data_IF_850612260313
#
_entry.id   IF_850612260313
#
_cell.length_a   1.000
_cell.length_b   1.000
_cell.length_c   1.000
_cell.angle_alpha   90.00
_cell.angle_beta   90.00
_cell.angle_gamma   90.00
#
_symmetry.space_group_name_H-M   'P 1'
#
loop_
_entity.id
_entity.type
_entity.pdbx_description
1 polymer ?
#
# COMPACT_ATOMS: atom_id res chain seq x y z
N UNK A 1 36.06 -5.65 14.22
CA UNK A 1 35.52 -6.35 13.20
C UNK A 1 34.31 -5.49 12.68
N UNK A 2 34.47 -4.68 11.83
CA UNK A 2 33.44 -3.73 11.18
C UNK A 2 31.97 -4.87 10.68
N UNK A 3 31.35 -4.71 11.06
CA UNK A 3 30.30 -5.73 10.47
C UNK A 3 29.57 -4.61 9.50
N UNK A 4 30.07 -4.52 8.63
CA UNK A 4 30.33 -4.07 6.75
C UNK A 4 29.31 -4.60 6.16
N UNK A 5 28.64 -5.81 6.52
CA UNK A 5 27.21 -5.82 6.02
C UNK A 5 25.90 -6.53 6.82
N UNK A 6 24.97 -5.89 6.29
CA UNK A 6 23.60 -6.60 7.19
C UNK A 6 23.57 -7.83 7.91
N UNK A 7 24.07 -8.49 6.85
CA UNK A 7 23.99 -10.12 7.11
C UNK A 7 24.86 -10.98 8.05
N UNK A 8 25.95 -10.04 8.18
CA UNK A 8 26.89 -10.45 9.36
C UNK A 8 26.45 -9.77 10.59
N UNK A 9 25.46 -8.82 10.74
CA UNK A 9 24.76 -8.28 12.07
C UNK A 9 23.57 -9.41 11.93
N UNK A 10 23.02 -9.90 11.13
CA UNK A 10 22.00 -10.97 11.19
C UNK A 10 21.91 -12.30 11.80
N UNK A 11 23.60 -13.10 11.04
CA UNK A 11 24.25 -14.15 11.13
C UNK A 11 24.45 -14.03 12.69
N UNK A 12 25.33 -12.96 13.13
CA UNK A 12 25.97 -12.98 14.36
C UNK A 12 24.62 -12.78 15.47
N UNK A 13 23.68 -12.15 15.00
CA UNK A 13 22.11 -12.12 16.05
C UNK A 13 22.02 -13.60 16.06
N UNK A 14 21.61 -14.06 14.79
CA UNK A 14 21.42 -15.83 14.94
C UNK A 14 22.13 -16.96 15.92
N UNK A 15 23.49 -16.70 15.43
CA UNK A 15 24.29 -17.18 16.87
C UNK A 15 24.39 -16.92 18.45
N UNK A 16 23.65 -15.47 18.77
CA UNK A 16 23.34 -15.22 20.22
C UNK A 16 22.02 -15.69 20.21
N UNK A 17 20.65 -16.30 19.31
CA UNK A 17 19.96 -16.62 19.61
C UNK A 17 19.90 -17.97 20.28
N UNK A 18 19.22 -17.98 21.82
CA UNK A 18 19.04 -19.46 21.71
C UNK A 18 17.32 -20.26 21.34
N UNK A 19 17.61 -21.20 22.23
CA UNK A 19 16.01 -22.22 21.81
C UNK A 19 14.92 -21.56 22.59
N UNK A 20 15.08 -20.79 23.94
CA UNK A 20 13.93 -20.21 24.51
C UNK A 20 13.51 -19.04 24.08
N UNK A 21 14.53 -18.20 23.33
CA UNK A 21 13.97 -16.76 22.31
C UNK A 21 13.62 -17.25 21.15
N UNK A 22 13.96 -18.68 20.70
CA UNK A 22 13.05 -18.99 19.42
C UNK A 22 11.87 -19.17 19.95
N UNK A 23 11.78 -20.16 20.96
CA UNK A 23 10.47 -20.56 20.83
C UNK A 23 9.52 -19.55 21.85
N UNK A 24 10.07 -18.63 22.67
CA UNK A 24 9.30 -17.18 22.68
C UNK A 24 8.76 -16.38 21.84
N UNK A 25 9.39 -16.21 20.98
CA UNK A 25 9.08 -15.66 19.31
C UNK A 25 8.01 -16.43 18.52
N UNK A 26 8.29 -17.61 18.16
CA UNK A 26 7.22 -18.55 17.72
C UNK A 26 5.57 -18.23 18.71
N UNK A 27 5.82 -18.39 20.15
CA UNK A 27 4.78 -18.19 20.96
C UNK A 27 4.56 -16.58 20.36
N UNK A 28 4.88 -15.42 20.58
CA UNK A 28 4.25 -13.96 19.86
C UNK A 28 3.73 -14.64 18.34
N UNK A 29 4.30 -15.08 17.76
CA UNK A 29 4.08 -15.21 15.76
C UNK A 29 3.03 -16.04 15.62
N UNK A 30 2.77 -16.85 16.47
CA UNK A 30 1.52 -18.04 16.30
C UNK A 30 0.44 -16.92 16.69
N UNK A 31 0.19 -15.74 17.68
CA UNK A 31 -1.26 -14.79 17.68
C UNK A 31 -1.11 -13.96 16.04
N UNK A 32 -0.11 -13.95 15.56
CA UNK A 32 -0.34 -12.91 14.87
C UNK A 32 0.01 -13.74 13.10
N UNK A 33 -0.68 -14.87 12.91
CA UNK A 33 -1.18 -15.33 11.70
C UNK A 33 -1.23 -14.67 10.55
N UNK A 34 -0.59 -14.91 9.45
CA UNK A 34 -1.13 -13.55 8.49
C UNK A 34 -1.25 -14.59 7.17
N UNK A 35 -1.85 -15.79 7.50
CA UNK A 35 -2.42 -16.82 6.30
C UNK A 35 -3.44 -16.51 5.73
N UNK A 36 -3.73 -16.65 4.14
CA UNK A 36 -4.65 -16.70 3.75
C UNK A 36 -5.76 -17.45 3.87
N UNK A 37 -7.41 -16.82 4.23
CA UNK A 37 -8.10 -18.07 4.46
C UNK A 37 -9.37 -17.44 3.49
N UNK A 38 -9.66 -18.52 3.02
CA UNK A 38 -11.36 -17.98 2.08
C UNK A 38 -12.59 -18.15 2.79
N UNK A 39 -12.81 -18.51 4.08
CA UNK A 39 -13.78 -18.35 4.83
C UNK A 39 -14.06 -17.10 5.78
N UNK A 40 -12.21 -16.15 5.77
CA UNK A 40 -12.48 -15.13 6.23
C UNK A 40 -12.57 -14.19 4.99
N UNK A 41 -12.21 -14.44 4.00
CA UNK A 41 -12.49 -13.42 2.97
C UNK A 41 -13.97 -13.40 2.81
N UNK A 42 -14.79 -14.84 2.85
CA UNK A 42 -16.11 -14.87 2.29
C UNK A 42 -17.09 -13.67 3.52
N UNK A 43 -16.31 -13.49 5.16
CA UNK A 43 -17.16 -13.15 5.67
C UNK A 43 -16.54 -11.51 5.55
N UNK A 44 -15.12 -11.03 5.56
CA UNK A 44 -15.05 -10.01 4.86
C UNK A 44 -15.64 -9.25 3.42
N UNK A 45 -15.88 -10.66 2.59
CA UNK A 45 -17.31 -10.12 1.32
C UNK A 45 -18.40 -9.93 1.98
N UNK A 46 -19.17 -10.66 2.77
CA UNK A 46 -20.55 -9.92 3.18
C UNK A 46 -20.86 -8.84 4.09
N UNK A 47 -19.15 -8.45 5.05
CA UNK A 47 -19.12 -7.20 5.71
C UNK A 47 -19.51 -5.53 4.76
N UNK A 48 -18.77 -6.24 3.74
CA UNK A 48 -18.45 -5.34 1.83
C UNK A 48 -20.07 -4.88 1.61
N UNK A 49 -20.86 -6.02 1.50
CA UNK A 49 -21.81 -6.02 0.99
C UNK A 49 -22.97 -5.45 1.70
N UNK A 50 -22.89 -5.91 3.30
CA UNK A 50 -24.32 -5.17 3.93
C UNK A 50 -23.51 -3.40 3.97
N UNK A 51 -22.14 -2.87 4.14
CA UNK A 51 -21.94 -1.04 3.97
C UNK A 51 -22.77 -1.25 2.65
N UNK A 52 -22.41 -1.61 1.42
CA UNK A 52 -22.46 -1.60 -0.10
C UNK A 52 -24.07 -1.18 -0.26
N UNK A 53 -25.17 -2.07 0.92
CA UNK A 53 -27.04 -1.79 0.92
C UNK A 53 -26.50 -0.54 1.58
N UNK A 54 -26.08 -0.03 2.61
CA UNK A 54 -25.85 1.14 3.55
C UNK A 54 -25.17 2.34 2.74
N UNK A 55 -24.77 2.39 1.25
CA UNK A 55 -24.32 2.82 0.47
C UNK A 55 -22.94 3.65 1.21
N UNK A 56 -22.22 2.99 1.78
CA UNK A 56 -21.09 3.34 2.70
C UNK A 56 -19.89 2.79 1.64
N UNK A 57 -19.99 3.59 0.43
CA UNK A 57 -19.00 3.02 -0.94
C UNK A 57 -17.33 2.52 -0.34
N UNK A 58 -17.25 3.84 0.43
CA UNK A 58 -15.54 3.58 1.21
C UNK A 58 -15.25 2.55 1.50
N UNK A 59 -16.34 1.97 2.72
CA UNK A 59 -16.37 1.20 3.34
C UNK A 59 -16.58 -0.22 2.75
N UNK A 60 -17.61 0.04 2.27
CA UNK A 60 -17.69 -1.70 1.09
C UNK A 60 -16.18 -1.69 0.42
N UNK A 61 -15.76 -0.93 -0.19
CA UNK A 61 -14.16 -1.00 -0.75
C UNK A 61 -13.24 -1.70 0.23
N UNK A 62 -13.13 -0.80 1.19
CA UNK A 62 -12.23 -1.60 2.21
C UNK A 62 -12.67 -3.27 2.61
N UNK A 63 -14.36 -3.15 2.87
CA UNK A 63 -13.83 -4.49 3.06
C UNK A 63 -14.06 -5.37 2.43
N UNK A 64 -14.49 -5.05 0.63
CA UNK A 64 -13.72 -5.74 -0.27
C UNK A 64 -12.43 -6.23 -0.92
N UNK A 65 -11.58 -5.39 -0.66
CA UNK A 65 -10.02 -5.15 0.05
C UNK A 65 -9.74 -5.50 0.66
N UNK A 66 -9.89 -5.77 1.78
CA UNK A 66 -9.52 -6.97 3.19
C UNK A 66 -9.76 -8.54 2.52
N UNK A 67 -11.18 -8.78 2.41
CA UNK A 67 -11.09 -9.84 1.16
C UNK A 67 -10.49 -10.15 0.49
N UNK A 68 -10.04 -9.31 -0.33
CA UNK A 68 -8.87 -9.41 -1.31
C UNK A 68 -7.51 -10.17 -0.72
N UNK A 69 -7.27 -9.48 0.18
CA UNK A 69 -6.29 -9.84 0.96
C UNK A 69 -6.12 -11.20 1.79
N UNK A 70 -7.16 -11.43 2.10
CA UNK A 70 -7.33 -12.67 2.75
C UNK A 70 -7.78 -14.09 2.05
N UNK A 71 -7.78 -14.16 0.64
CA UNK A 71 -7.92 -15.03 -0.10
C UNK A 71 -6.92 -15.33 -1.01
N UNK A 72 -6.87 -17.02 -0.80
CA UNK A 72 -6.22 -17.56 -1.53
C UNK A 72 -6.05 -17.48 -2.83
N UNK A 73 -4.89 -17.38 -3.33
CA UNK A 73 -4.94 -17.37 -4.87
C UNK A 73 -5.60 -18.27 -5.94
N UNK A 74 -6.13 -18.26 -7.01
CA UNK A 74 -7.16 -18.97 -7.28
C UNK A 74 -8.58 -19.52 -6.69
N UNK A 75 -8.71 -18.48 -5.22
CA UNK A 75 -10.02 -18.72 -4.99
C UNK A 75 -11.30 -18.90 -5.52
N UNK A 76 -12.22 -18.86 -5.13
CA UNK A 76 -13.58 -18.15 -5.89
C UNK A 76 -14.05 -16.74 -5.26
N UNK A 77 -13.41 -16.44 -3.70
CA UNK A 77 -13.64 -15.35 -2.99
C UNK A 77 -12.98 -14.35 -3.91
N UNK A 78 -11.47 -14.39 -4.53
CA UNK A 78 -10.80 -13.47 -5.09
C UNK A 78 -11.15 -12.90 -5.97
N UNK A 79 -12.49 -13.65 -6.87
CA UNK A 79 -12.81 -13.01 -8.32
C UNK A 79 -14.21 -12.33 -7.69
N UNK A 80 -15.40 -12.71 -6.84
CA UNK A 80 -16.17 -12.47 -6.30
C UNK A 80 -15.84 -11.24 -5.46
N UNK A 81 -14.64 -11.00 -4.79
CA UNK A 81 -14.55 -9.65 -4.11
C UNK A 81 -13.54 -8.42 -5.18
N UNK A 82 -13.70 -8.80 -6.27
CA UNK A 82 -13.00 -8.05 -7.13
C UNK A 82 -14.07 -7.23 -7.54
N UNK A 83 -14.95 -8.27 -8.46
CA UNK A 83 -16.71 -8.13 -8.92
C UNK A 83 -17.71 -7.06 -7.82
N UNK A 84 -17.28 -7.69 -6.99
CA UNK A 84 -18.03 -6.34 -5.32
C UNK A 84 -17.68 -4.79 -5.44
N UNK A 85 -15.83 -5.29 -5.21
CA UNK A 85 -15.12 -4.04 -5.04
C UNK A 85 -14.99 -3.00 -6.57
N UNK A 86 -14.84 -3.74 -7.70
CA UNK A 86 -15.61 -2.53 -8.29
C UNK A 86 -16.85 -1.99 -9.25
N UNK A 87 -18.31 -2.41 -7.97
CA UNK A 87 -19.00 -2.12 -7.45
C UNK A 87 -19.04 -0.79 -7.28
N UNK A 88 -18.01 -1.07 -6.00
CA UNK A 88 -18.11 0.27 -4.83
C UNK A 88 -16.80 1.56 -5.62
N UNK A 89 -15.89 0.86 -6.51
CA UNK A 89 -15.59 1.65 -6.91
C UNK A 89 -16.12 2.48 -8.14
N UNK A 90 -16.70 1.93 -8.73
CA UNK A 90 -18.11 2.81 -9.72
C UNK A 90 -18.72 3.66 -9.17
N UNK A 91 -19.49 3.19 -7.75
CA UNK A 91 -20.38 4.54 -7.25
C UNK A 91 -19.46 5.94 -6.31
N UNK A 92 -18.03 5.04 -6.61
CA UNK A 92 -16.76 6.39 -5.91
C UNK A 92 -16.61 7.16 -7.25
N UNK A 93 -16.50 7.39 -8.72
CA UNK A 93 -16.29 7.68 -9.44
C UNK A 93 -14.52 7.20 -9.98
N UNK A 94 -13.93 6.39 -9.20
CA UNK A 94 -13.23 5.59 -9.48
C UNK A 94 -12.91 4.59 -10.93
N UNK A 95 -13.37 5.01 -12.13
CA UNK A 95 -13.75 4.32 -12.89
C UNK A 95 -12.35 3.46 -13.52
N UNK A 96 -11.26 4.33 -13.22
CA UNK A 96 -9.82 3.35 -13.87
C UNK A 96 -9.75 2.14 -12.90
N UNK A 97 -9.63 2.24 -11.32
CA UNK A 97 -9.03 1.25 -10.58
C UNK A 97 -10.90 0.24 -10.87
N UNK A 98 -12.08 0.69 -10.95
CA UNK A 98 -13.26 -0.08 -11.39
C UNK A 98 -13.15 -1.11 -12.73
N UNK A 99 -11.95 -0.92 -13.43
CA UNK A 99 -11.56 -1.33 -14.85
C UNK A 99 -10.75 -2.63 -14.22
N UNK A 100 -9.56 -2.24 -13.97
CA UNK A 100 -8.24 -3.10 -13.50
C UNK A 100 -9.55 -4.21 -12.59
N UNK A 101 -10.12 -4.11 -11.46
CA UNK A 101 -11.43 -4.82 -11.15
C UNK A 101 -12.03 -5.91 -11.71
N UNK A 102 -12.80 -5.29 -12.32
CA UNK A 102 -13.37 -5.93 -13.61
C UNK A 102 -12.52 -6.96 -14.39
N UNK A 103 -11.21 -6.99 -14.89
CA UNK A 103 -10.14 -7.63 -16.10
C UNK A 103 -9.85 -8.72 -14.67
N UNK A 104 -9.47 -8.22 -13.65
CA UNK A 104 -9.18 -9.40 -12.46
C UNK A 104 -10.00 -10.25 -12.23
N UNK A 105 -11.22 -9.80 -12.49
CA UNK A 105 -12.20 -11.18 -11.48
C UNK A 105 -12.61 -11.68 -13.07
N UNK A 106 -12.74 -11.35 -14.30
CA UNK A 106 -12.60 -11.84 -15.31
C UNK A 106 -11.77 -12.84 -16.00
N UNK A 107 -10.14 -12.57 -15.85
CA UNK A 107 -9.30 -13.26 -15.82
C UNK A 107 -9.13 -14.63 -14.97
N UNK A 108 -9.91 -14.56 -13.88
CA UNK A 108 -10.42 -15.85 -12.90
C UNK A 108 -11.13 -16.58 -13.39
N UNK A 109 -11.27 -17.54 -12.68
CA UNK A 109 -12.66 -18.06 -12.35
C UNK A 109 -14.20 -17.73 -12.20
N UNK A 110 -14.45 -16.44 -12.84
CA UNK A 110 -15.61 -16.27 -12.44
C UNK A 110 -16.54 -16.28 -12.85
N UNK A 111 -18.28 -16.59 -12.42
CA UNK A 111 -19.47 -17.25 -12.76
C UNK A 111 -19.81 -16.53 -14.23
N UNK A 112 -19.70 -17.29 -14.99
CA UNK A 112 -20.44 -17.02 -16.17
C UNK A 112 -21.74 -16.14 -16.46
N UNK A 113 -22.07 -16.51 -15.92
CA UNK A 113 -23.97 -16.40 -15.67
C UNK A 113 -24.14 -15.22 -15.21
N UNK A 114 -22.76 -14.82 -14.10
CA UNK A 114 -22.90 -13.13 -13.24
C UNK A 114 -21.73 -12.24 -14.29
N UNK A 115 -20.98 -12.65 -15.35
CA UNK A 115 -20.25 -11.53 -16.31
C UNK A 115 -20.82 -10.66 -16.91
N UNK A 116 -22.10 -10.55 -17.07
CA UNK A 116 -23.22 -9.68 -17.98
C UNK A 116 -22.83 -8.23 -16.75
N UNK A 117 -23.37 -8.53 -15.75
CA UNK A 117 -23.12 -7.01 -14.60
C UNK A 117 -21.80 -6.67 -14.54
N UNK A 118 -20.44 -7.36 -14.97
CA UNK A 118 -19.39 -6.51 -14.79
C UNK A 118 -19.13 -5.74 -16.43
N UNK A 119 -19.64 -6.56 -17.55
CA UNK A 119 -19.41 -6.00 -18.89
C UNK A 119 -20.55 -4.51 -18.78
N UNK A 120 -21.73 -5.13 -18.18
CA UNK A 120 -22.25 -3.66 -18.35
C UNK A 120 -21.94 -2.31 -17.66
N UNK A 121 -21.29 -2.57 -16.27
CA UNK A 121 -20.19 -2.02 -15.76
C UNK A 121 -19.22 -1.18 -16.30
N UNK A 122 -18.80 -1.80 -17.06
CA UNK A 122 -17.22 -1.95 -17.66
C UNK A 122 -17.65 -0.91 -18.94
N UNK A 123 -18.90 -1.08 -19.55
CA UNK A 123 -19.27 -0.19 -20.86
C UNK A 123 -19.59 1.06 -20.24
N UNK A 124 -20.40 1.15 -18.95
CA UNK A 124 -20.78 2.76 -18.09
C UNK A 124 -18.85 3.22 -17.88
N UNK A 125 -18.21 2.80 -17.86
CA UNK A 125 -16.91 2.90 -16.80
C UNK A 125 -16.34 3.85 -18.25
N UNK A 126 -16.05 2.86 -19.63
CA UNK A 126 -15.72 3.82 -20.95
C UNK A 126 -16.34 4.74 -21.29
N UNK A 127 -17.56 4.77 -20.91
CA UNK A 127 -18.39 5.82 -21.36
C UNK A 127 -17.85 7.52 -20.65
N UNK A 128 -17.98 6.84 -19.37
CA UNK A 128 -17.41 8.21 -18.62
C UNK A 128 -16.10 8.66 -18.46
N UNK A 129 -15.18 7.98 -19.05
CA UNK A 129 -13.84 8.39 -19.10
C UNK A 129 -13.44 8.84 -20.67
N UNK A 130 -14.39 8.55 -21.91
CA UNK A 130 -14.22 9.16 -23.30
C UNK A 130 -15.23 10.33 -23.16
N UNK A 131 -16.27 10.82 -22.22
CA UNK A 131 -16.68 11.62 -21.78
C UNK A 131 -16.08 12.75 -21.13
N UNK A 132 -15.04 12.57 -20.43
CA UNK A 132 -14.12 13.40 -19.83
C UNK A 132 -13.05 13.72 -20.68
N UNK A 133 -12.44 13.02 -21.54
CA UNK A 133 -11.74 13.38 -22.51
C UNK A 133 -12.21 14.89 -23.37
N UNK A 134 -13.13 14.51 -23.92
CA UNK A 134 -14.52 15.15 -24.96
C UNK A 134 -14.22 16.45 -23.87
N UNK A 135 -14.53 16.64 -23.18
CA UNK A 135 -14.40 18.25 -22.18
C UNK A 135 -13.32 18.62 -21.87
N UNK A 136 -12.48 18.23 -21.43
CA UNK A 136 -10.55 18.68 -21.59
C UNK A 136 -10.20 19.23 -22.76
N UNK A 137 -11.07 18.72 -23.86
CA UNK A 137 -10.92 19.54 -25.55
C UNK A 137 -11.08 20.82 -26.03
N UNK A 138 -11.59 21.14 -25.25
CA UNK A 138 -12.48 23.29 -25.59
C UNK A 138 -12.27 24.54 -24.29
N UNK A 139 -11.16 23.97 -23.88
CA UNK A 139 -10.40 25.56 -22.74
C UNK A 139 -9.46 24.49 -22.72
N UNK A 140 -8.20 25.84 -23.05
CA UNK A 140 -6.88 26.03 -23.14
C UNK A 140 -6.25 25.76 -21.49
N UNK A 141 -5.79 25.43 -21.28
CA UNK A 141 -4.96 24.63 -20.55
C UNK A 141 -5.12 25.90 -19.18
N UNK A 142 -5.98 25.92 -18.04
CA UNK A 142 -5.36 26.66 -17.20
C UNK A 142 -4.12 25.27 -16.16
N UNK A 143 -2.63 25.62 -16.38
CA UNK A 143 -1.79 24.86 -15.88
C UNK A 143 -2.37 24.84 -14.32
N UNK A 144 -1.84 23.20 -14.31
CA UNK A 144 -2.04 22.54 -12.48
C UNK A 144 -1.49 23.55 -12.14
N UNK A 145 -1.38 24.33 -10.93
CA UNK A 145 -1.15 25.42 -10.05
C UNK A 145 -0.41 24.30 -9.25
N UNK A 146 0.92 23.88 -9.77
CA UNK A 146 1.68 23.24 -8.57
C UNK A 146 2.02 24.64 -7.76
N UNK A 147 2.03 24.51 -6.82
CA UNK A 147 2.57 25.35 -5.74
C UNK A 147 4.05 25.20 -5.60
N UNK A 148 4.63 25.77 -6.18
CA UNK A 148 6.19 26.17 -6.82
C UNK A 148 6.22 27.45 -5.05
N UNK A 149 6.77 26.66 -4.43
CA UNK A 149 7.47 27.62 -3.09
C UNK A 149 7.85 26.88 -2.51
N UNK A 150 9.10 26.87 -2.16
CA UNK A 150 10.33 27.13 -3.05
C UNK A 150 11.63 26.77 -3.21
N UNK A 151 12.08 27.14 -4.43
CA UNK A 151 13.57 26.53 -4.73
C UNK A 151 14.15 25.06 -4.11
N UNK A 152 13.67 23.82 -4.47
CA UNK A 152 14.30 23.31 -4.74
C UNK A 152 14.80 21.94 -5.96
N UNK A 153 16.14 22.20 -6.55
CA UNK A 153 16.06 21.18 -7.20
C UNK A 153 15.87 19.57 -6.83
N UNK A 154 16.01 18.86 -8.03
CA UNK A 154 15.82 17.00 -7.82
C UNK A 154 17.16 17.01 -6.43
N UNK A 155 16.19 16.98 -5.27
CA UNK A 155 17.07 16.82 -4.22
C UNK A 155 17.42 15.29 -3.85
N UNK A 156 18.61 14.77 -4.92
CA UNK A 156 18.32 13.42 -4.78
C UNK A 156 19.25 13.15 -3.02
N UNK A 157 19.43 11.76 -2.44
CA UNK A 157 19.62 11.29 -1.63
C UNK A 157 20.86 12.05 -0.80
N UNK A 158 21.20 12.74 -0.12
CA UNK A 158 22.43 13.26 0.48
C UNK A 158 22.15 14.29 1.63
N UNK A 159 23.43 14.38 2.05
CA UNK A 159 23.74 15.76 3.11
C UNK A 159 23.89 17.16 1.76
N UNK A 160 23.54 18.26 2.59
CA UNK A 160 23.90 19.44 1.12
C UNK A 160 25.03 19.38 1.39
N UNK A 161 25.76 20.21 0.35
CA UNK A 161 27.51 20.89 0.09
C UNK A 161 27.64 20.87 1.60
N UNK A 162 27.32 21.95 2.46
CA UNK A 162 27.94 22.55 3.65
C UNK A 162 28.09 21.67 4.87
N UNK A 163 27.38 20.60 4.88
CA UNK A 163 27.59 19.11 5.55
C UNK A 163 28.28 18.13 5.34
N UNK A 164 29.47 17.68 6.03
CA UNK A 164 29.92 16.49 6.14
C UNK A 164 29.70 15.78 7.16
N UNK A 165 29.44 14.57 7.00
CA UNK A 165 29.58 13.16 7.76
C UNK A 165 30.88 13.03 8.71
N UNK A 166 31.16 13.00 9.75
CA UNK A 166 32.28 12.74 10.37
C UNK A 166 32.15 11.77 11.61
N UNK A 167 33.54 11.44 11.79
CA UNK A 167 33.52 10.64 13.05
C UNK A 167 34.45 10.89 14.51
N UNK A 168 33.92 10.84 15.45
CA UNK A 168 34.77 11.04 16.71
C UNK A 168 34.42 9.97 17.44
N UNK A 169 35.46 9.67 18.42
CA UNK A 169 35.46 8.99 19.64
C UNK A 169 34.67 9.36 20.21
N UNK A 170 34.57 10.32 20.62
CA UNK A 170 33.08 11.08 21.58
C UNK A 170 31.72 10.83 21.40
N UNK A 171 31.41 11.45 19.86
CA UNK A 171 30.35 11.50 19.47
C UNK A 171 29.69 10.33 18.52
N UNK A 172 30.60 9.24 18.16
CA UNK A 172 30.18 8.58 17.12
C UNK A 172 30.02 9.09 15.66
N UNK A 173 28.88 9.05 14.66
CA UNK A 173 28.55 9.55 13.21
C UNK A 173 28.31 10.17 14.00
N UNK A 174 28.18 11.76 13.30
CA UNK A 174 27.57 12.87 12.99
C UNK A 174 27.78 14.34 11.97
N UNK A 175 27.13 14.59 11.89
CA UNK A 175 27.13 16.16 11.02
C UNK A 175 27.81 17.09 11.23
N UNK A 176 28.59 17.58 10.16
CA UNK A 176 29.41 18.95 10.76
C UNK A 176 29.40 19.95 9.65
N UNK A 177 29.04 21.18 9.92
CA UNK A 177 28.66 21.87 9.02
C UNK A 177 30.19 22.60 8.96
N UNK A 178 30.56 22.95 7.67
CA UNK A 178 31.88 23.25 7.24
C UNK A 178 31.41 25.09 7.16
N UNK A 179 30.06 25.12 6.73
CA UNK A 179 29.86 26.42 6.51
C UNK A 179 28.82 27.03 6.79
N UNK A 180 27.96 28.53 6.97
CA UNK A 180 27.19 29.20 7.39
C UNK A 180 25.91 28.24 6.78
N UNK A 181 25.11 27.17 7.72
CA UNK A 181 23.52 27.09 7.45
C UNK A 181 22.58 27.68 7.92
N UNK A 182 21.36 28.28 7.23
CA UNK A 182 20.70 29.20 7.37
C UNK A 182 19.78 28.33 7.75
N UNK A 183 18.95 29.30 8.54
CA UNK A 183 17.47 28.62 8.99
C UNK A 183 16.51 28.31 8.17
N UNK A 184 15.92 27.35 7.92
CA UNK A 184 14.99 26.81 6.81
C UNK A 184 15.84 25.96 5.57
N UNK A 185 17.33 25.65 5.76
CA UNK A 185 17.60 25.23 4.68
C UNK A 185 17.95 23.33 5.44
N UNK A 186 17.61 22.83 4.28
CA UNK A 186 17.61 21.46 3.65
C UNK A 186 18.97 20.95 4.16
N UNK A 187 19.38 20.03 5.51
CA UNK A 187 20.98 19.67 5.47
C UNK A 187 20.59 18.13 5.04
N UNK A 188 19.99 17.25 5.29
CA UNK A 188 20.29 15.90 5.13
C UNK A 188 18.50 15.41 4.04
N UNK A 189 18.68 15.13 3.43
CA UNK A 189 17.21 14.07 2.70
C UNK A 189 17.60 12.88 2.70
N UNK A 190 16.96 12.20 3.22
CA UNK A 190 17.28 10.42 3.50
C UNK A 190 16.25 9.50 3.14
N UNK A 191 16.58 8.54 2.59
CA UNK A 191 15.50 7.51 2.49
C UNK A 191 15.38 6.66 4.12
N UNK A 192 14.15 6.37 4.63
CA UNK A 192 13.83 5.76 5.75
C UNK A 192 14.63 4.42 5.40
N UNK A 193 15.79 3.59 6.99
CA UNK A 193 16.01 2.63 6.27
C UNK A 193 14.87 1.74 6.54
N UNK A 194 13.52 1.52 7.18
CA UNK A 194 12.49 0.88 7.29
C UNK A 194 11.24 1.59 7.59
N UNK A 195 9.98 1.51 7.28
CA UNK A 195 9.19 2.44 7.23
C UNK A 195 7.55 0.86 8.26
N UNK A 196 6.78 1.41 8.94
CA UNK A 196 5.90 -0.29 9.32
C UNK A 196 4.46 1.19 9.44
N UNK A 197 3.72 0.54 9.02
CA UNK A 197 2.09 0.69 9.25
C UNK A 197 2.31 0.41 10.57
N UNK A 198 1.50 1.16 11.68
CA UNK A 198 1.04 0.99 12.83
C UNK A 198 -0.33 0.76 12.65
N UNK A 199 -0.54 -0.86 13.07
CA UNK A 199 -2.00 -0.96 13.10
C UNK A 199 -3.04 0.12 14.33
N UNK A 200 -3.87 0.84 13.60
CA UNK A 200 -4.75 1.50 14.81
C UNK A 200 -5.57 1.03 15.62
N UNK A 201 -5.76 1.53 16.80
CA UNK A 201 -6.56 1.37 17.66
C UNK A 201 -7.66 0.94 17.72
N UNK A 202 -8.46 -0.29 17.46
CA UNK A 202 -10.10 -0.95 17.43
C UNK A 202 -11.07 -0.03 17.85
N UNK A 203 -11.03 1.66 17.95
CA UNK A 203 -12.09 1.92 19.25
C UNK A 203 -12.00 3.70 18.81
N UNK A 204 -11.41 3.95 17.63
CA UNK A 204 -11.73 5.74 16.79
C UNK A 204 -12.38 5.93 15.64
N UNK A 205 -13.97 5.70 16.06
CA UNK A 205 -15.09 6.37 14.74
C UNK A 205 -14.95 5.61 13.76
N UNK A 206 -13.91 5.14 13.45
CA UNK A 206 -13.43 4.60 11.53
C UNK A 206 -13.10 3.15 12.13
N UNK A 207 -13.78 2.19 10.97
CA UNK A 207 -13.94 0.67 11.17
C UNK A 207 -12.72 0.27 10.36
N UNK A 208 -11.97 1.02 10.01
CA UNK A 208 -10.58 0.85 9.20
C UNK A 208 -9.16 1.40 9.99
N UNK A 209 -7.97 1.17 10.53
CA UNK A 209 -6.92 1.31 10.40
C UNK A 209 -6.11 2.25 9.36
N UNK A 210 -4.79 2.81 9.46
CA UNK A 210 -4.11 3.26 8.32
C UNK A 210 -3.77 1.99 7.78
N UNK A 211 -3.34 1.07 8.47
CA UNK A 211 -2.44 -0.29 8.03
C UNK A 211 -3.84 -0.96 6.82
N UNK A 212 -5.00 -0.77 7.04
CA UNK A 212 -5.74 -1.43 5.71
C UNK A 212 -5.78 -0.80 5.13
N UNK A 213 -5.57 1.07 4.70
CA UNK A 213 -5.60 1.81 3.43
C UNK A 213 -4.67 2.22 3.00
N UNK A 214 -3.20 2.07 3.64
CA UNK A 214 -1.85 2.22 2.99
C UNK A 214 -1.18 1.46 2.43
N UNK A 215 -0.54 1.72 1.57
CA UNK A 215 1.07 0.78 0.73
C UNK A 215 1.58 0.49 2.04
N UNK A 216 2.23 -0.74 1.77
CA UNK A 216 3.49 -0.96 2.48
C UNK A 216 4.57 -0.87 2.16
N UNK A 217 4.60 -0.62 1.10
CA UNK A 217 6.04 0.01 0.66
C UNK A 217 5.96 1.56 0.48
N UNK A 218 5.21 2.69 -0.85
CA UNK A 218 5.24 3.92 -0.27
C UNK A 218 4.41 4.58 0.62
N UNK A 219 3.50 4.02 1.98
CA UNK A 219 2.59 4.46 2.74
C UNK A 219 1.64 5.02 1.93
N UNK A 220 1.40 5.06 1.02
CA UNK A 220 0.26 6.26 -0.20
C UNK A 220 -0.89 5.62 0.35
N UNK A 221 -1.73 5.92 0.74
CA UNK A 221 -3.66 5.84 0.62
C UNK A 221 -3.64 5.00 -0.67
N UNK A 222 -4.50 3.66 -0.59
CA UNK A 222 -5.31 3.23 -2.06
C UNK A 222 -6.75 3.04 -1.48
N UNK A 223 -7.48 2.86 -1.99
CA UNK A 223 -8.81 1.86 -1.63
C UNK A 223 -9.09 0.69 -2.57
N UNK A 224 -7.98 0.28 -3.71
CA UNK A 224 -7.54 -0.55 -4.54
C UNK A 224 -6.56 -1.66 -4.53
N UNK A 225 -6.02 -2.05 -3.14
CA UNK A 225 -4.43 -2.30 -3.22
C UNK A 225 -4.70 -3.68 -3.93
N UNK A 226 -2.94 -4.16 -4.26
CA UNK A 226 -3.12 -5.04 -5.14
C UNK A 226 -2.14 -5.87 -3.57
N UNK A 227 -2.51 -7.10 -3.74
CA UNK A 227 -2.24 -8.18 -2.66
C UNK A 227 -1.03 -9.15 -2.47
N UNK A 228 -0.37 -9.08 -1.42
CA UNK A 228 0.72 -9.90 -0.88
C UNK A 228 0.33 -11.87 -1.63
N UNK A 229 1.17 -12.25 -2.22
CA UNK A 229 0.87 -13.63 -2.62
C UNK A 229 0.83 -14.45 -1.46
N UNK A 230 1.57 -14.60 -0.81
CA UNK A 230 2.17 -15.19 0.30
C UNK A 230 1.46 -14.70 1.60
N UNK A 231 1.38 -13.53 2.20
CA UNK A 231 0.11 -13.88 2.95
C UNK A 231 -1.25 -12.53 2.98
N UNK A 232 -1.51 -12.17 4.14
CA UNK A 232 -2.97 -11.61 3.72
C UNK A 232 -2.96 -10.51 4.55
N UNK A 233 -1.67 -9.56 5.11
CA UNK A 233 -1.26 -8.66 6.04
C UNK A 233 -0.43 -7.43 4.76
N UNK A 234 0.15 -8.03 4.14
CA UNK A 234 0.91 -7.17 3.20
C UNK A 234 0.14 -6.65 2.06
N UNK A 235 0.09 -5.49 1.53
CA UNK A 235 -0.87 -4.68 0.70
C UNK A 235 -0.13 -3.64 -0.18
N UNK A 236 -0.42 -3.70 -1.69
CA UNK A 236 0.24 -2.98 -2.39
C UNK A 236 -0.23 -1.06 -2.90
N UNK A 237 -0.02 -0.20 -3.37
CA UNK A 237 -0.96 0.64 -4.18
C UNK A 237 -1.04 0.55 -5.71
N UNK A 238 0.30 -0.99 -6.40
CA UNK A 238 0.67 -0.76 -7.53
C UNK A 238 1.27 -2.45 -7.69
N UNK A 239 1.55 -3.01 -8.64
CA UNK A 239 2.31 -4.14 -9.20
C UNK A 239 3.87 -3.43 -8.98
N UNK A 240 4.29 -2.34 -9.22
CA UNK A 240 5.05 -1.76 -8.99
C UNK A 240 5.68 -1.47 -7.38
N UNK A 241 4.71 -1.36 -6.46
CA UNK A 241 5.37 -1.22 -5.36
C UNK A 241 5.21 -2.97 -4.99
N UNK A 242 4.64 -3.73 -5.27
CA UNK A 242 4.37 -4.90 -4.69
C UNK A 242 5.70 -5.71 -5.39
N UNK A 243 5.84 -5.99 -6.65
CA UNK A 243 7.60 -5.74 -6.61
C UNK A 243 8.69 -5.67 -6.07
N UNK A 244 9.10 -4.04 -5.31
CA UNK A 244 9.78 -2.76 -5.50
C UNK A 244 10.04 -3.67 -3.89
N UNK A 245 8.63 -3.91 -3.14
CA UNK A 245 9.07 -4.48 -1.43
C UNK A 245 9.59 -6.08 -1.73
N UNK A 246 9.72 -6.35 -2.90
CA UNK A 246 10.60 -8.10 -2.61
C UNK A 246 11.68 -8.04 -3.53
N UNK A 247 12.12 -6.79 -3.93
CA UNK A 247 13.45 -6.94 -4.58
C UNK A 247 14.47 -6.15 -3.59
N UNK A 248 13.56 -4.99 -3.03
CA UNK A 248 14.72 -4.74 -2.00
C UNK A 248 15.18 -5.04 -0.77
N UNK A 249 14.63 -6.28 -0.96
CA UNK A 249 14.97 -7.24 0.71
C UNK A 249 14.88 -8.91 -0.16
#
# INVERSE_FOLDING_TARGET
TSLLEIDDVFKFALNLTNQNELDFLQSVSTRHLVEKDPEEAAKSRERGNSSFKAKHYKAAALHYSQGICLAPQSSEQLCLCYANRSAALYHLQSYQECLGDINKALDSDYPTHLSHKLLDRRSLCLSHLAGRENKSGAVGSPASKKNESAAGGDLGFGTCVKVSVEHSAEKGRHLLAGEYVAAGEVILVDRPYSCVLIPGKRGGQGVFGMEQRCCHWCLAETLSPVQCEGCSYSRYCSAACQRAAWEEH
#
